data_IF_249205875402
#
_entry.id   IF_249205875402
#
_cell.length_a   1.000
_cell.length_b   1.000
_cell.length_c   1.000
_cell.angle_alpha   90.00
_cell.angle_beta   90.00
_cell.angle_gamma   90.00
#
_symmetry.space_group_name_H-M   'P 1'
#
loop_
_entity.id
_entity.type
_entity.pdbx_description
1 polymer ?
#
# COMPACT_ATOMS: atom_id res chain seq x y z
N UNK A 1 8.33 24.14 -14.12
CA UNK A 1 7.80 22.58 -14.68
C UNK A 1 7.69 22.06 -13.35
N UNK A 2 6.74 22.30 -12.21
CA UNK A 2 6.14 21.67 -11.28
C UNK A 2 4.80 21.80 -11.14
N UNK A 3 3.68 20.63 -11.85
CA UNK A 3 2.34 20.85 -11.48
C UNK A 3 1.44 19.56 -11.51
N UNK A 4 2.24 18.34 -12.07
CA UNK A 4 1.99 16.87 -12.21
C UNK A 4 1.06 16.27 -10.97
N UNK A 5 1.67 16.38 -10.31
CA UNK A 5 1.52 15.26 -8.69
C UNK A 5 0.66 16.41 -7.86
N UNK A 6 0.57 17.57 -7.77
CA UNK A 6 -0.39 18.59 -6.40
C UNK A 6 -1.43 17.97 -6.23
N UNK A 7 -2.25 17.64 -7.87
CA UNK A 7 -3.46 17.30 -7.29
C UNK A 7 -3.88 15.43 -7.13
N UNK A 8 -3.35 15.10 -7.22
CA UNK A 8 -3.72 13.58 -7.07
C UNK A 8 -3.35 12.62 -5.77
N UNK A 9 -4.68 12.00 -5.36
CA UNK A 9 -4.73 11.51 -4.22
C UNK A 9 -4.16 10.15 -4.08
N UNK A 10 -2.85 9.50 -3.82
CA UNK A 10 -2.32 8.53 -3.62
C UNK A 10 -3.30 7.56 -2.28
N UNK A 11 -3.95 6.29 -2.42
CA UNK A 11 -4.45 5.80 -1.79
C UNK A 11 -3.30 4.40 -1.44
N UNK A 12 -2.95 3.75 -0.07
CA UNK A 12 -2.14 2.70 -0.01
C UNK A 12 -2.97 1.63 0.82
N UNK A 13 -2.82 0.42 0.16
CA UNK A 13 -3.13 -0.68 0.54
C UNK A 13 -2.34 -1.66 0.64
N UNK A 14 -3.02 -2.63 1.81
CA UNK A 14 -1.78 -4.04 1.76
C UNK A 14 -1.75 -4.75 3.10
N UNK A 15 -1.54 -5.93 3.32
CA UNK A 15 -1.14 -6.30 4.74
C UNK A 15 -0.13 -5.80 5.57
N UNK A 16 -0.77 -6.50 6.90
CA UNK A 16 0.33 -5.80 7.87
C UNK A 16 1.63 -5.73 7.66
N UNK A 17 2.35 -5.53 7.90
CA UNK A 17 4.16 -5.19 7.70
C UNK A 17 4.47 -5.48 6.41
N UNK A 18 4.01 -5.02 5.44
CA UNK A 18 4.15 -4.91 4.18
C UNK A 18 4.44 -2.98 3.56
N UNK A 19 5.30 -2.38 4.86
CA UNK A 19 6.26 -1.16 4.34
C UNK A 19 4.85 -0.17 4.46
N UNK A 20 3.75 -0.28 4.46
CA UNK A 20 2.88 1.25 3.95
C UNK A 20 3.28 2.28 4.97
N UNK A 21 3.57 2.69 6.28
CA UNK A 21 3.82 3.43 6.44
C UNK A 21 5.21 4.19 6.44
N UNK A 22 6.03 3.29 6.20
CA UNK A 22 7.42 3.75 6.09
C UNK A 22 7.00 4.37 4.58
N UNK A 23 6.32 3.49 4.08
CA UNK A 23 6.48 4.23 2.42
C UNK A 23 5.30 5.51 2.44
N UNK A 24 4.39 5.72 2.98
CA UNK A 24 3.81 7.14 3.09
C UNK A 24 4.65 8.10 3.89
N UNK A 25 5.55 8.09 4.85
CA UNK A 25 6.16 8.60 5.32
C UNK A 25 7.70 9.22 4.31
N UNK A 26 8.15 8.53 3.59
CA UNK A 26 9.23 8.72 1.87
C UNK A 26 8.16 10.10 1.16
N UNK A 27 7.05 8.91 0.74
CA UNK A 27 6.25 9.73 -0.37
C UNK A 27 5.57 11.14 0.12
N UNK A 28 5.56 11.68 1.41
CA UNK A 28 5.06 12.56 1.87
C UNK A 28 6.59 14.04 1.64
N UNK A 29 7.70 13.33 2.09
CA UNK A 29 8.81 13.86 1.85
C UNK A 29 8.93 14.56 0.46
N UNK A 30 8.06 14.08 -0.74
CA UNK A 30 8.41 14.33 -2.45
C UNK A 30 7.64 14.87 -2.81
N UNK A 31 6.43 14.96 -2.04
CA UNK A 31 5.27 15.86 -1.55
C UNK A 31 3.68 15.52 -2.50
N UNK A 32 4.12 14.16 -2.43
CA UNK A 32 2.75 13.22 -2.91
C UNK A 32 2.06 13.21 -1.89
N UNK A 33 0.18 13.78 -2.35
CA UNK A 33 -0.41 13.70 -1.32
C UNK A 33 -1.21 12.01 -1.33
N UNK A 34 -0.79 11.66 0.42
CA UNK A 34 -1.00 9.91 0.27
C UNK A 34 -2.02 9.55 1.40
N UNK A 35 -2.55 8.99 1.27
CA UNK A 35 -3.27 8.12 2.28
C UNK A 35 -3.55 6.27 2.40
N UNK A 36 -2.91 6.32 3.63
CA UNK A 36 -2.63 4.86 4.10
C UNK A 36 -4.66 4.14 5.13
N UNK A 37 -4.71 3.38 4.14
CA UNK A 37 -6.10 2.78 3.77
C UNK A 37 -5.98 1.32 4.61
N UNK A 38 -6.98 1.42 6.21
CA UNK A 38 -6.72 0.09 6.70
C UNK A 38 -8.03 -1.08 6.44
N UNK A 39 -8.02 -1.42 5.17
CA UNK A 39 -8.63 -2.05 4.47
C UNK A 39 -8.43 -4.03 5.10
N UNK A 40 -7.08 -3.82 5.70
CA UNK A 40 -7.02 -5.34 5.53
C UNK A 40 -7.74 -5.47 7.45
N UNK A 41 -8.13 -4.60 7.95
CA UNK A 41 -8.90 -4.73 8.62
C UNK A 41 -10.48 -4.39 8.73
N UNK A 42 -10.91 -4.45 7.68
CA UNK A 42 -12.32 -4.53 7.34
C UNK A 42 -12.98 -5.59 6.54
N UNK A 43 -13.98 -5.88 6.59
CA UNK A 43 -14.88 -6.46 6.43
C UNK A 43 -15.82 -6.20 4.99
N UNK A 44 -15.66 -4.90 4.86
CA UNK A 44 -16.06 -4.30 3.55
C UNK A 44 -15.00 -4.42 2.37
N UNK A 45 -15.88 -5.21 1.50
CA UNK A 45 -14.47 -4.93 0.67
C UNK A 45 -13.65 -4.15 -0.40
N UNK A 46 -14.72 -3.01 -0.34
CA UNK A 46 -14.46 -1.60 -1.49
C UNK A 46 -14.23 -0.74 -0.30
N UNK A 47 -14.35 -0.83 1.10
CA UNK A 47 -14.10 0.30 1.56
C UNK A 47 -13.39 1.29 1.75
N UNK A 48 -12.18 0.77 0.84
CA UNK A 48 -11.02 1.76 0.72
C UNK A 48 -10.97 2.74 -0.03
N UNK A 49 -12.72 2.36 -1.30
CA UNK A 49 -13.21 3.54 -2.63
C UNK A 49 -14.31 4.17 -1.91
N UNK A 50 -14.64 3.87 -0.97
CA UNK A 50 -15.88 4.29 -0.11
C UNK A 50 -15.41 5.17 1.00
N UNK A 51 -14.62 5.26 1.69
CA UNK A 51 -14.10 6.13 2.81
C UNK A 51 -12.76 7.27 1.87
N UNK A 52 -12.49 6.41 0.80
CA UNK A 52 -11.25 7.69 0.72
C UNK A 52 -10.97 8.01 -0.93
N UNK A 53 -11.47 6.77 -1.59
CA UNK A 53 -11.93 7.09 -3.12
C UNK A 53 -10.78 7.64 -3.65
N UNK A 54 -9.08 7.10 -3.86
CA UNK A 54 -8.27 7.58 -4.29
C UNK A 54 -7.92 7.80 -5.65
N UNK A 55 -7.69 8.83 -6.58
CA UNK A 55 -6.92 9.01 -7.68
C UNK A 55 -6.52 7.53 -8.10
N UNK A 56 -5.36 7.58 -7.51
CA UNK A 56 -4.61 6.04 -7.38
C UNK A 56 -4.57 5.10 -6.03
N UNK A 57 -4.86 4.14 -6.68
CA UNK A 57 -4.45 3.06 -5.90
C UNK A 57 -3.56 1.94 -5.67
N UNK A 58 -2.77 2.21 -4.75
CA UNK A 58 -1.30 1.19 -4.85
C UNK A 58 -1.25 0.41 -3.55
N UNK A 59 -1.32 -0.96 -4.04
CA UNK A 59 -0.94 -2.29 -2.96
C UNK A 59 0.62 -2.66 -2.71
N UNK A 60 0.89 -2.79 -1.88
CA UNK A 60 2.04 -3.00 -1.10
C UNK A 60 1.55 -4.83 -0.36
N UNK A 61 2.55 -5.49 -1.08
CA UNK A 61 2.57 -6.85 -0.40
C UNK A 61 3.89 -7.09 -0.34
N UNK A 62 3.35 -8.01 1.48
CA UNK A 62 4.71 -9.05 1.60
C UNK A 62 4.06 -10.11 2.06
N UNK A 63 5.26 -11.20 1.85
CA UNK A 63 4.94 -12.43 2.08
C UNK A 63 4.63 -13.17 3.48
N UNK A 64 4.29 -14.19 4.58
CA UNK A 64 4.03 -14.33 5.70
C UNK A 64 5.17 -14.34 6.48
N UNK A 65 6.29 -15.03 5.93
CA UNK A 65 7.66 -15.24 6.46
C UNK A 65 8.41 -13.51 7.18
N UNK A 66 8.15 -12.87 5.65
CA UNK A 66 8.67 -11.31 5.83
C UNK A 66 7.65 -10.47 6.91
N UNK A 67 6.27 -10.78 7.01
CA UNK A 67 5.65 -9.89 7.95
C UNK A 67 6.18 -10.35 9.65
N UNK A 68 6.85 -11.78 9.10
CA UNK A 68 7.49 -12.35 11.09
C UNK A 68 8.64 -11.68 10.69
N UNK A 69 9.39 -11.31 9.87
CA UNK A 69 11.07 -11.03 10.41
C UNK A 69 10.89 -9.54 10.56
N UNK A 70 9.70 -8.37 9.74
CA UNK A 70 9.68 -7.15 9.71
C UNK A 70 9.32 -7.29 11.23
N UNK A 71 8.39 -7.34 11.95
CA UNK A 71 7.26 -7.11 12.65
C UNK A 71 7.02 -8.77 13.87
N UNK A 72 7.83 -8.63 14.89
CA UNK A 72 7.94 -9.89 16.01
C UNK A 72 5.79 -9.48 15.98
N UNK A 73 4.92 -9.96 15.23
CA UNK A 73 3.52 -10.18 15.11
C UNK A 73 2.79 -11.22 15.60
N UNK A 74 2.29 -11.32 16.73
CA UNK A 74 1.98 -12.60 17.49
C UNK A 74 0.44 -13.21 16.94
N UNK A 75 0.91 -12.99 15.56
CA UNK A 75 -0.56 -13.66 14.30
C UNK A 75 0.06 -15.22 13.84
N UNK A 76 -0.86 -15.88 13.51
CA UNK A 76 -0.96 -17.14 12.81
C UNK A 76 -0.66 -16.90 11.22
N UNK A 77 -0.30 -17.56 10.95
CA UNK A 77 -0.63 -17.69 9.11
C UNK A 77 -2.41 -17.53 8.59
N UNK A 78 -2.95 -18.30 9.73
CA UNK A 78 -4.57 -17.67 8.86
C UNK A 78 -4.99 -16.39 9.15
N UNK A 79 -4.12 -15.91 10.70
CA UNK A 79 -4.38 -14.74 10.82
C UNK A 79 -4.01 -13.35 9.16
N UNK A 80 -2.78 -13.92 8.84
CA UNK A 80 -2.19 -13.44 7.32
C UNK A 80 -3.38 -13.29 6.42
N UNK A 81 -3.92 -14.88 5.94
CA UNK A 81 -4.46 -15.11 5.37
C UNK A 81 -6.23 -14.89 5.16
N UNK A 82 -6.30 -14.52 6.38
CA UNK A 82 -7.86 -13.57 6.78
C UNK A 82 -7.45 -11.92 5.76
N UNK A 83 -6.25 -11.11 6.13
CA UNK A 83 -6.23 -10.15 5.77
C UNK A 83 -5.80 -10.37 3.82
N UNK A 84 -5.48 -11.38 3.51
CA UNK A 84 -4.78 -11.49 2.28
C UNK A 84 -6.31 -11.17 1.71
N UNK A 85 -7.54 -12.19 2.40
CA UNK A 85 -8.98 -12.52 2.07
C UNK A 85 -9.80 -11.08 1.75
N UNK A 86 -9.39 -10.38 2.76
CA UNK A 86 -10.37 -8.69 3.06
C UNK A 86 -9.22 -7.49 1.99
N UNK A 87 -8.25 -7.97 1.48
CA UNK A 87 -7.46 -7.34 0.50
C UNK A 87 -8.09 -7.30 -1.32
N UNK A 88 -8.40 -8.92 -1.22
CA UNK A 88 -8.89 -9.55 -2.31
C UNK A 88 -9.74 -8.47 -3.91
N UNK A 89 -10.29 -7.37 -2.84
CA UNK A 89 -10.79 -6.50 -3.72
C UNK A 89 -10.28 -5.75 -3.95
N UNK A 90 -9.34 -4.76 -2.85
CA UNK A 90 -8.63 -3.88 -3.01
C UNK A 90 -7.21 -3.99 -4.51
N UNK A 91 -6.63 -5.03 -4.01
CA UNK A 91 -5.94 -5.67 -4.98
C UNK A 91 -6.10 -6.10 -6.38
N UNK A 92 -7.37 -6.63 -6.44
CA UNK A 92 -8.02 -6.61 -7.93
C UNK A 92 -8.12 -5.24 -8.88
N UNK A 93 -8.18 -4.47 -8.23
CA UNK A 93 -8.56 -3.07 -8.40
C UNK A 93 -7.12 -2.05 -8.35
N UNK A 94 -6.19 -2.48 -7.92
CA UNK A 94 -4.72 -1.61 -7.84
C UNK A 94 -4.36 -1.21 -8.95
N UNK A 95 -3.93 0.10 -9.01
CA UNK A 95 -3.14 0.87 -10.33
C UNK A 95 -1.91 0.07 -10.47
N UNK A 96 -1.31 0.44 -9.19
CA UNK A 96 0.33 -0.58 -8.90
C UNK A 96 0.00 -1.29 -8.11
N UNK A 97 0.85 -2.43 -7.99
CA UNK A 97 1.10 -3.68 -6.92
C UNK A 97 2.54 -3.69 -7.04
N UNK A 98 2.95 -3.66 -6.02
CA UNK A 98 4.77 -3.82 -5.79
C UNK A 98 4.62 -5.05 -4.37
N UNK A 99 5.18 -6.04 -4.74
CA UNK A 99 5.96 -6.94 -3.79
C UNK A 99 7.80 -6.47 -3.16
N UNK A 100 6.78 -6.39 -1.63
CA UNK A 100 8.48 -5.47 -1.07
C UNK A 100 8.98 -6.79 -0.47
N UNK A 101 8.98 -8.09 -0.31
CA UNK A 101 10.06 -8.87 0.76
C UNK A 101 11.31 -8.47 0.17
N UNK A 102 11.98 -8.16 -1.11
CA UNK A 102 13.63 -7.85 -1.51
C UNK A 102 13.84 -6.19 -1.51
N UNK A 103 12.65 -5.62 -1.59
CA UNK A 103 12.99 -4.63 -1.90
C UNK A 103 13.25 -2.73 -0.19
N UNK A 104 14.07 -2.47 -1.10
CA UNK A 104 14.36 -1.42 0.26
C UNK A 104 13.05 -0.43 0.19
N UNK A 105 13.37 0.47 1.04
CA UNK A 105 11.98 1.16 1.40
C UNK A 105 11.89 2.38 0.08
N UNK A 106 13.50 3.10 -0.30
CA UNK A 106 13.62 4.01 -0.63
C UNK A 106 13.37 3.21 -2.28
N UNK A 107 13.35 2.01 -2.47
CA UNK A 107 13.22 1.23 -3.80
C UNK A 107 12.00 1.40 -4.24
N UNK A 108 11.00 1.04 -3.15
CA UNK A 108 9.41 0.60 -2.98
C UNK A 108 9.13 2.48 -3.66
N UNK A 109 9.58 3.41 -3.19
CA UNK A 109 9.22 4.74 -3.00
C UNK A 109 9.65 5.13 -4.55
N UNK A 110 10.78 4.88 -5.14
CA UNK A 110 11.59 5.02 -6.65
C UNK A 110 10.04 4.37 -7.31
N UNK A 111 9.79 3.15 -6.78
CA UNK A 111 9.19 2.36 -8.28
C UNK A 111 7.42 3.16 -8.28
N UNK A 112 6.98 3.81 -6.72
CA UNK A 112 5.79 4.72 -6.55
C UNK A 112 5.86 5.84 -7.64
N UNK A 113 7.03 6.70 -7.41
CA UNK A 113 7.40 8.11 -7.87
C UNK A 113 7.46 7.73 -9.14
N UNK A 114 7.91 6.74 -9.55
CA UNK A 114 8.10 6.60 -11.91
C UNK A 114 6.86 6.19 -12.17
N UNK A 115 6.05 5.71 -11.31
CA UNK A 115 4.42 5.08 -11.72
C UNK A 115 3.80 6.52 -11.83
N UNK A 116 4.39 7.21 -10.80
CA UNK A 116 2.84 8.51 -11.25
C UNK A 116 3.89 9.59 -11.96
N UNK A 117 4.60 9.57 -12.35
CA UNK A 117 5.63 10.28 -13.37
C UNK A 117 4.97 10.37 -15.15
N UNK A 118 4.57 8.98 -15.66
CA UNK A 118 3.98 8.07 -16.51
C UNK A 118 2.53 8.38 -17.04
N UNK A 119 1.25 8.72 -15.32
CA UNK A 119 0.66 9.21 -15.62
C UNK A 119 0.56 10.75 -15.95
#
# INVERSE_FOLDING_TARGET
>A
MQSGLSGILVGLVGPCASGKSTLKALLITHGVRIKHIAQEHSFVPDMWQRITNPDVLIFLDASYPITIQRRRLNWSEADYQEQQRRLAHARQHADLYIETDTLTPEQVAQAVLDFLKAE
#
